data_IF_661542178489
#
_entry.id   IF_661542178489
#
_cell.length_a   1.000
_cell.length_b   1.000
_cell.length_c   1.000
_cell.angle_alpha   90.00
_cell.angle_beta   90.00
_cell.angle_gamma   90.00
#
_symmetry.space_group_name_H-M   'P 1'
#
loop_
_entity.id
_entity.type
_entity.pdbx_description
1 polymer ?
#
# COMPACT_ATOMS: atom_id res chain seq x y z
N UNK A 1 79.09 6.58 20.63
CA UNK A 1 77.65 6.03 21.09
C UNK A 1 76.48 6.60 20.82
N UNK A 2 75.93 6.12 19.72
CA UNK A 2 74.71 6.19 19.11
C UNK A 2 73.55 5.41 19.55
N UNK A 3 72.07 5.79 20.25
CA UNK A 3 71.52 5.43 20.69
C UNK A 3 70.30 6.01 19.58
N UNK A 4 69.94 4.93 18.32
CA UNK A 4 68.74 5.16 17.56
C UNK A 4 67.81 4.98 18.43
N UNK A 5 66.94 6.16 18.49
CA UNK A 5 65.41 5.54 18.88
C UNK A 5 64.27 5.45 17.73
N UNK A 6 63.90 3.99 17.97
CA UNK A 6 62.60 3.95 16.70
C UNK A 6 61.62 4.40 17.52
N UNK A 7 61.14 5.08 16.18
CA UNK A 7 59.34 5.07 16.31
C UNK A 7 58.64 4.47 15.88
N UNK A 8 57.86 3.79 17.06
CA UNK A 8 56.66 2.67 15.94
C UNK A 8 55.52 3.28 16.04
N UNK A 9 55.43 3.83 14.69
CA UNK A 9 54.00 4.18 13.94
C UNK A 9 52.84 3.51 14.27
N UNK A 10 52.27 3.70 15.32
CA UNK A 10 50.61 2.51 15.15
C UNK A 10 50.07 3.16 14.61
N UNK A 11 49.14 2.73 13.58
CA UNK A 11 48.01 2.96 12.51
C UNK A 11 47.12 2.48 12.97
N UNK A 12 46.21 3.28 13.43
CA UNK A 12 45.04 3.20 14.25
C UNK A 12 43.94 3.13 12.71
N UNK A 13 44.10 1.83 12.44
CA UNK A 13 42.53 1.64 10.87
C UNK A 13 40.80 1.64 11.98
N UNK A 14 40.72 2.98 11.74
CA UNK A 14 39.43 3.22 11.78
C UNK A 14 38.17 2.29 10.52
N UNK A 15 38.05 1.24 11.09
CA UNK A 15 37.05 0.46 10.62
C UNK A 15 35.68 1.09 10.73
N UNK A 16 35.47 1.71 9.50
CA UNK A 16 34.08 2.15 9.38
C UNK A 16 33.09 1.51 8.91
N UNK A 17 32.33 0.79 9.50
CA UNK A 17 31.35 -0.47 9.70
C UNK A 17 30.38 0.38 9.25
N UNK A 18 30.09 0.53 7.79
CA UNK A 18 28.83 0.95 6.91
C UNK A 18 27.77 -0.05 7.67
N UNK A 19 26.74 0.96 8.21
CA UNK A 19 25.63 -0.23 8.88
C UNK A 19 25.18 -0.27 7.33
N UNK A 20 24.68 -0.71 6.32
CA UNK A 20 23.93 -1.53 5.51
C UNK A 20 22.66 -1.71 6.41
N UNK A 21 22.19 -0.66 6.16
CA UNK A 21 20.42 -0.81 6.65
C UNK A 21 19.79 -2.09 5.79
N UNK A 22 19.31 -2.74 6.88
CA UNK A 22 18.41 -4.39 6.10
C UNK A 22 17.12 -3.46 5.03
N UNK A 23 17.75 -3.50 4.16
CA UNK A 23 16.13 -3.12 3.59
C UNK A 23 15.35 -4.13 3.81
N UNK A 24 14.07 -3.70 4.34
CA UNK A 24 12.98 -4.14 5.21
C UNK A 24 12.23 -4.94 3.91
N UNK A 25 12.57 -6.10 4.44
CA UNK A 25 12.30 -7.49 3.06
C UNK A 25 10.45 -7.45 3.53
N UNK A 26 9.37 -7.47 2.59
CA UNK A 26 8.23 -7.71 2.82
C UNK A 26 8.02 -9.58 3.18
N UNK A 27 7.58 -9.85 4.00
CA UNK A 27 7.56 -11.30 4.02
C UNK A 27 6.81 -11.89 3.46
N UNK A 28 6.56 -13.11 3.10
CA UNK A 28 5.83 -14.20 1.97
C UNK A 28 4.65 -14.29 2.71
N UNK A 29 2.94 -13.93 2.15
CA UNK A 29 2.08 -14.34 2.52
C UNK A 29 1.89 -15.80 3.13
N UNK A 30 1.55 -15.60 4.81
CA UNK A 30 1.01 -16.71 5.58
C UNK A 30 -0.61 -17.13 5.23
N UNK A 31 -1.23 -16.82 4.62
CA UNK A 31 -2.93 -16.98 4.29
C UNK A 31 -2.57 -16.87 2.36
N UNK A 32 -4.32 -16.66 2.16
CA UNK A 32 -4.26 -16.41 0.50
C UNK A 32 -4.14 -14.53 0.61
N UNK A 33 -3.72 -14.95 -0.54
CA UNK A 33 -3.35 -13.56 -1.17
C UNK A 33 -4.89 -12.98 -1.85
N UNK A 34 -4.65 -11.62 -1.00
CA UNK A 34 -6.01 -10.71 -1.41
C UNK A 34 -5.56 -9.41 -2.55
N UNK A 35 -4.10 -9.27 -2.20
CA UNK A 35 -3.52 -8.08 -3.02
C UNK A 35 -2.83 -8.54 -3.54
N UNK A 36 -2.13 -8.17 -5.01
CA UNK A 36 -0.81 -8.14 -5.79
C UNK A 36 -0.60 -7.27 -5.99
N UNK A 37 0.68 -6.28 -5.96
CA UNK A 37 1.04 -5.22 -6.66
C UNK A 37 2.13 -5.18 -7.40
N UNK A 38 2.31 -5.01 -8.50
CA UNK A 38 3.63 -4.95 -9.70
C UNK A 38 3.73 -3.41 -10.41
N UNK A 39 4.88 -3.96 -11.34
CA UNK A 39 5.23 -2.18 -11.75
C UNK A 39 6.61 -1.76 -11.07
N UNK A 40 6.31 -0.06 -11.33
CA UNK A 40 7.29 0.64 -10.16
C UNK A 40 7.34 0.49 -8.56
N UNK A 41 7.77 -0.32 -8.46
CA UNK A 41 7.89 -1.08 -6.84
C UNK A 41 9.24 -1.35 -6.58
N UNK A 42 9.57 -0.82 -5.76
CA UNK A 42 10.99 -1.21 -5.00
C UNK A 42 11.06 -2.58 -3.81
N UNK A 43 10.19 -3.15 -2.84
CA UNK A 43 9.82 -3.85 -2.35
C UNK A 43 9.07 -5.36 -2.86
N UNK A 44 9.31 -5.70 -3.05
CA UNK A 44 9.00 -7.07 -3.50
C UNK A 44 8.75 -8.80 -2.40
N UNK A 45 8.01 -9.16 -2.72
CA UNK A 45 8.31 -10.72 -1.81
C UNK A 45 7.84 -12.13 -2.70
N UNK A 46 7.54 -11.47 -4.27
CA UNK A 46 7.06 -12.74 -5.44
C UNK A 46 8.33 -12.16 -6.27
N UNK A 47 8.36 -12.58 -7.79
CA UNK A 47 9.06 -12.52 -8.86
C UNK A 47 8.51 -11.35 -9.09
N UNK A 48 9.30 -9.79 -8.83
CA UNK A 48 8.95 -8.87 -9.70
C UNK A 48 7.35 -7.94 -9.27
N UNK A 49 7.13 -8.62 -7.76
CA UNK A 49 5.57 -8.10 -7.46
C UNK A 49 5.83 -8.07 -6.03
N UNK A 50 4.90 -7.86 -5.26
CA UNK A 50 4.50 -7.36 -3.78
C UNK A 50 2.94 -8.04 -3.69
N UNK A 51 2.86 -9.14 -2.81
CA UNK A 51 1.65 -10.11 -1.99
C UNK A 51 1.57 -9.81 -0.82
N UNK A 52 0.11 -9.66 -0.65
CA UNK A 52 -0.14 -9.12 0.64
C UNK A 52 -1.69 -10.63 0.97
N UNK A 53 -1.53 -11.00 2.11
CA UNK A 53 -2.67 -11.48 2.70
C UNK A 53 -3.34 -10.96 3.82
N UNK A 54 -4.75 -10.75 4.22
CA UNK A 54 -4.88 -10.32 4.76
C UNK A 54 -4.22 -9.86 6.29
N UNK A 55 -3.12 -10.23 7.15
CA UNK A 55 -2.85 -9.82 8.16
C UNK A 55 -1.71 -9.07 7.57
N UNK A 56 -1.19 -9.29 6.56
CA UNK A 56 -0.20 -8.00 6.19
C UNK A 56 -0.42 -6.87 6.06
N UNK A 57 -1.74 -7.24 5.69
CA UNK A 57 -2.51 -5.62 4.84
C UNK A 57 -3.25 -4.89 6.44
N UNK A 58 -3.49 -5.59 7.30
CA UNK A 58 -3.95 -5.13 8.67
C UNK A 58 -2.70 -4.89 9.19
N UNK A 59 -1.67 -5.12 9.49
CA UNK A 59 -0.27 -4.66 9.89
C UNK A 59 -0.07 -3.63 9.82
N UNK A 60 -0.21 -2.80 8.68
CA UNK A 60 0.16 -1.16 7.86
C UNK A 60 -0.76 -0.66 8.92
N UNK A 61 -2.17 -0.75 9.28
CA UNK A 61 -2.52 0.40 10.22
C UNK A 61 -3.94 0.40 9.62
N UNK A 62 -4.98 0.05 10.55
CA UNK A 62 -6.22 0.62 9.72
C UNK A 62 -6.39 2.09 10.72
N UNK A 63 -7.88 2.25 9.58
CA UNK A 63 -8.62 3.50 9.52
C UNK A 63 -9.74 3.07 9.29
N UNK A 64 -11.06 4.31 9.52
CA UNK A 64 -12.20 4.18 8.79
C UNK A 64 -12.66 5.73 8.81
N UNK A 65 -13.79 5.48 8.28
CA UNK A 65 -14.61 6.94 8.03
C UNK A 65 -15.59 6.58 7.86
N UNK A 66 -17.15 7.17 7.67
CA UNK A 66 -18.67 6.91 7.43
C UNK A 66 -18.86 7.79 6.27
N UNK A 67 -18.81 7.39 4.83
CA UNK A 67 -19.55 8.27 3.65
C UNK A 67 -20.35 7.58 2.94
N UNK A 68 -21.11 8.28 1.99
CA UNK A 68 -21.96 7.51 0.94
C UNK A 68 -21.02 7.56 -0.26
N UNK A 69 -21.77 6.67 -1.23
CA UNK A 69 -21.51 5.76 -2.24
C UNK A 69 -22.42 5.71 -3.24
N UNK A 70 -22.34 6.06 -4.50
CA UNK A 70 -22.79 5.82 -5.83
C UNK A 70 -23.90 4.73 -5.60
N UNK A 71 -23.42 3.70 -4.93
CA UNK A 71 -24.28 2.21 -5.14
C UNK A 71 -24.43 1.81 -3.49
N UNK A 72 -24.76 2.79 -2.86
CA UNK A 72 -25.73 2.82 -1.10
C UNK A 72 -26.79 3.86 -1.07
N UNK A 73 -27.63 3.13 -0.84
CA UNK A 73 -28.89 4.34 -0.04
C UNK A 73 -28.32 5.19 0.94
N UNK A 74 -27.40 4.98 1.60
CA UNK A 74 -27.37 5.18 2.82
C UNK A 74 -25.68 4.90 3.25
N UNK A 75 -24.92 6.06 3.99
CA UNK A 75 -23.56 6.44 4.65
C UNK A 75 -23.29 5.04 5.07
N UNK A 76 -22.29 4.15 4.91
CA UNK A 76 -21.74 3.01 5.37
C UNK A 76 -20.33 3.33 5.88
N UNK A 77 -20.11 2.77 7.29
CA UNK A 77 -18.51 2.86 8.04
C UNK A 77 -17.76 1.98 7.45
N UNK A 78 -16.93 2.15 6.34
CA UNK A 78 -15.86 1.58 6.02
C UNK A 78 -14.55 1.44 6.92
N UNK A 79 -14.10 0.07 7.03
CA UNK A 79 -13.18 0.25 7.62
C UNK A 79 -11.67 -0.76 6.71
N UNK A 80 -9.95 -0.49 7.24
CA UNK A 80 -9.51 -0.73 6.17
C UNK A 80 -8.03 -0.30 6.44
N UNK A 81 -7.55 -0.22 5.32
CA UNK A 81 -5.62 0.11 5.18
C UNK A 81 -5.78 1.07 4.29
N UNK A 82 -5.17 2.90 4.83
CA UNK A 82 -4.73 3.49 3.53
C UNK A 82 -4.46 3.47 2.42
N UNK A 83 -4.54 3.33 1.28
CA UNK A 83 -4.46 2.66 -0.16
C UNK A 83 -2.74 3.55 0.15
N UNK A 84 -2.68 4.93 0.52
CA UNK A 84 -0.95 5.59 0.36
C UNK A 84 0.13 4.35 1.37
N UNK A 85 -0.75 4.21 2.45
CA UNK A 85 0.13 2.80 3.54
C UNK A 85 0.85 1.82 2.61
N UNK A 86 0.01 1.35 2.00
CA UNK A 86 0.38 0.15 1.46
C UNK A 86 1.47 0.39 0.08
N UNK A 87 1.11 1.72 -0.81
CA UNK A 87 1.83 2.11 -1.56
C UNK A 87 3.01 2.22 -1.07
N UNK A 88 3.50 3.15 -0.10
CA UNK A 88 4.83 3.56 0.91
C UNK A 88 5.24 1.99 1.09
N UNK A 89 4.40 1.70 1.68
CA UNK A 89 5.60 -0.25 1.81
C UNK A 89 5.77 -0.83 1.01
N UNK A 90 5.29 -0.99 -0.06
CA UNK A 90 6.17 -1.38 -0.82
C UNK A 90 7.37 -0.63 -1.77
N UNK A 91 7.89 0.40 -1.60
CA UNK A 91 8.37 1.74 -2.30
C UNK A 91 7.71 2.26 -3.74
N UNK A 92 6.02 2.38 -3.76
CA UNK A 92 5.88 2.88 -4.97
C UNK A 92 5.98 3.86 -5.85
N UNK A 93 6.82 3.85 -7.06
CA UNK A 93 7.72 5.38 -7.25
C UNK A 93 6.37 5.51 -8.28
N UNK A 94 5.82 5.90 -9.35
CA UNK A 94 5.31 6.09 -10.26
C UNK A 94 4.20 7.47 -9.99
N UNK A 95 3.49 7.66 -10.83
CA UNK A 95 2.37 9.03 -10.98
C UNK A 95 0.92 8.55 -11.27
N UNK A 96 0.72 7.53 -11.59
CA UNK A 96 -0.59 6.57 -11.90
C UNK A 96 -0.54 5.31 -11.47
N UNK A 97 -1.65 4.93 -11.11
CA UNK A 97 -1.84 3.49 -9.98
C UNK A 97 -3.14 2.45 -11.29
N UNK A 98 -2.66 2.18 -11.64
CA UNK A 98 -3.80 0.97 -12.64
C UNK A 98 -4.61 -0.06 -11.20
N UNK A 99 -5.91 0.29 -10.85
CA UNK A 99 -6.52 -0.42 -9.98
C UNK A 99 -7.34 -1.90 -11.43
N UNK A 100 -7.36 -2.93 -10.42
CA UNK A 100 -7.75 -4.34 -11.93
C UNK A 100 -8.71 -4.92 -10.46
N UNK A 101 -9.92 -5.28 -10.59
CA UNK A 101 -11.05 -6.16 -9.75
C UNK A 101 -11.24 -7.29 -10.35
N UNK A 102 -11.24 -8.47 -9.74
CA UNK A 102 -11.33 -10.03 -10.30
C UNK A 102 -12.36 -9.98 -11.50
N UNK A 103 -13.09 -9.14 -11.47
CA UNK A 103 -14.15 -9.16 -13.05
C UNK A 103 -13.52 -8.48 -13.97
N UNK A 104 -12.32 -8.47 -13.90
CA UNK A 104 -11.34 -7.61 -14.93
C UNK A 104 -11.69 -6.05 -15.19
N UNK A 105 -12.41 -5.25 -14.65
CA UNK A 105 -12.72 -4.19 -14.66
C UNK A 105 -11.19 -3.57 -13.86
N UNK A 106 -10.71 -2.44 -15.10
CA UNK A 106 -9.54 -1.82 -14.66
C UNK A 106 -10.18 -0.36 -14.47
N UNK A 107 -9.11 0.77 -13.71
CA UNK A 107 -9.73 1.65 -13.81
C UNK A 107 -7.66 2.54 -13.20
N UNK A 108 -7.54 3.49 -14.03
CA UNK A 108 -6.33 4.54 -13.44
C UNK A 108 -6.35 5.32 -12.59
N UNK A 109 -6.39 5.01 -11.59
CA UNK A 109 -6.34 6.45 -10.46
C UNK A 109 -4.88 7.25 -10.38
N UNK A 110 -4.54 8.58 -10.26
CA UNK A 110 -3.77 9.78 -10.00
C UNK A 110 -3.35 9.46 -8.79
N UNK A 111 -1.56 9.16 -9.05
CA UNK A 111 -1.29 9.13 -7.82
C UNK A 111 -1.94 10.21 -6.69
N UNK A 112 -2.45 11.57 -7.35
CA UNK A 112 -2.71 12.72 -6.77
C UNK A 112 -4.17 12.50 -5.68
N UNK A 113 -4.54 11.56 -6.25
CA UNK A 113 -5.76 11.16 -4.74
C UNK A 113 -5.33 11.01 -3.91
N UNK A 114 -4.62 10.21 -3.26
CA UNK A 114 -3.78 9.85 -2.11
C UNK A 114 -4.20 11.15 -1.18
N UNK A 115 -3.94 12.43 -1.50
CA UNK A 115 -4.27 13.57 -0.91
C UNK A 115 -5.86 13.61 -0.37
N UNK A 116 -7.24 12.49 -0.90
CA UNK A 116 -7.88 12.69 -0.28
C UNK A 116 -8.33 10.97 0.86
N UNK A 117 -7.25 10.51 0.89
CA UNK A 117 -7.11 9.14 1.99
C UNK A 117 -8.37 8.41 1.38
N UNK A 118 -7.91 7.77 0.45
CA UNK A 118 -8.71 6.84 0.23
C UNK A 118 -8.33 5.16 0.73
N UNK A 119 -9.22 4.20 1.15
CA UNK A 119 -8.99 3.62 1.87
C UNK A 119 -8.48 2.01 1.14
N UNK A 120 -8.30 1.15 1.24
CA UNK A 120 -8.53 -0.42 0.83
C UNK A 120 -9.30 -1.35 1.67
N UNK A 121 -10.76 -1.12 1.53
CA UNK A 121 -11.60 -1.59 2.75
C UNK A 121 -11.73 -2.79 2.94
N UNK A 122 -11.54 -3.32 4.16
CA UNK A 122 -12.20 -4.88 3.90
C UNK A 122 -13.20 -4.98 4.76
N UNK A 123 -13.88 -4.25 5.31
CA UNK A 123 -15.07 -4.07 5.74
C UNK A 123 -16.08 -2.86 5.98
N UNK A 124 -17.22 -2.99 5.81
CA UNK A 124 -18.47 -2.42 5.45
C UNK A 124 -19.30 -2.52 6.43
N UNK A 125 -19.89 -1.61 7.65
CA UNK A 125 -20.46 -1.89 8.40
C UNK A 125 -20.18 -2.75 9.52
N UNK A 126 -18.86 -2.64 9.93
CA UNK A 126 -18.58 -4.21 10.96
C UNK A 126 -18.57 -5.36 9.86
N UNK A 127 -19.03 -5.59 9.00
CA UNK A 127 -19.03 -6.84 8.62
C UNK A 127 -18.06 -6.78 7.53
N UNK A 128 -17.12 -8.20 7.58
CA UNK A 128 -15.93 -8.53 5.93
C UNK A 128 -16.74 -8.22 4.77
N UNK A 129 -16.28 -7.87 3.87
CA UNK A 129 -16.71 -7.76 2.50
C UNK A 129 -16.53 -9.22 1.78
N UNK A 130 -17.65 -9.71 1.50
CA UNK A 130 -17.73 -10.79 0.58
C UNK A 130 -17.38 -11.23 -0.68
N UNK A 131 -17.05 -11.96 -1.18
CA UNK A 131 -16.07 -11.80 -2.15
C UNK A 131 -17.66 -11.87 -3.63
N UNK A 132 -18.52 -12.66 -3.07
CA UNK A 132 -20.02 -12.83 -3.59
C UNK A 132 -20.50 -11.48 -4.12
N UNK A 133 -20.36 -9.82 -2.70
CA UNK A 133 -20.41 -8.85 -3.20
C UNK A 133 -19.57 -7.63 -3.22
N UNK A 134 -19.01 -7.50 -2.92
CA UNK A 134 -18.06 -6.30 -2.94
C UNK A 134 -16.84 -6.09 -2.80
N UNK A 135 -16.13 -7.68 -1.90
CA UNK A 135 -15.28 -8.07 -1.57
C UNK A 135 -14.44 -9.01 -2.44
N UNK A 136 -13.04 -9.33 -1.61
CA UNK A 136 -12.26 -9.45 -0.62
C UNK A 136 -11.92 -7.87 -0.16
N UNK A 137 -11.87 -6.70 -0.98
CA UNK A 137 -11.66 -5.66 -0.75
C UNK A 137 -12.09 -4.48 -1.89
N UNK A 138 -12.28 -3.46 -1.58
CA UNK A 138 -12.66 -2.55 -2.09
C UNK A 138 -11.90 -1.07 -1.96
N UNK A 139 -11.46 -0.73 -3.09
CA UNK A 139 -10.99 1.05 -2.84
C UNK A 139 -12.21 1.83 -2.37
N UNK A 140 -12.00 2.74 -1.47
CA UNK A 140 -13.40 3.79 -0.78
C UNK A 140 -12.53 4.85 -0.94
N UNK A 141 -13.40 6.19 -1.23
CA UNK A 141 -12.91 7.60 -0.75
C UNK A 141 -14.40 7.95 0.14
N UNK A 142 -13.35 8.88 1.21
CA UNK A 142 -14.12 9.76 2.07
C UNK A 142 -14.85 10.64 1.20
N UNK A 143 -15.94 10.30 0.48
CA UNK A 143 -16.78 11.38 -0.36
C UNK A 143 -17.76 12.56 0.43
N UNK A 144 -17.99 12.54 1.77
CA UNK A 144 -18.75 13.39 2.77
C UNK A 144 -17.70 14.21 2.58
N UNK A 145 -16.75 14.09 2.82
CA UNK A 145 -15.65 15.26 3.36
C UNK A 145 -14.90 16.03 2.33
N UNK A 146 -15.26 15.62 1.12
CA UNK A 146 -14.11 16.09 -0.24
C UNK A 146 -15.33 16.34 -0.99
N UNK A 147 -16.16 17.92 -1.23
CA UNK A 147 -16.96 18.28 -2.05
C UNK A 147 -16.45 17.98 -3.35
N UNK A 148 -14.78 17.73 -3.85
CA UNK A 148 -14.57 17.53 -5.07
C UNK A 148 -15.12 15.79 -5.47
N UNK A 149 -14.83 15.13 -4.63
CA UNK A 149 -15.24 13.71 -4.66
C UNK A 149 -16.82 12.91 -5.37
N UNK A 150 -17.53 14.95 -5.09
CA UNK A 150 -19.32 14.10 -5.52
C UNK A 150 -19.02 14.30 -6.98
N UNK A 151 -18.24 14.58 -7.61
CA UNK A 151 -17.69 14.49 -9.78
C UNK A 151 -17.72 12.80 -9.60
N UNK A 152 -18.92 12.83 -10.90
CA UNK A 152 -19.17 11.38 -11.35
C UNK A 152 -17.40 11.25 -11.69
N UNK A 153 -16.56 12.13 -11.96
CA UNK A 153 -15.10 11.09 -12.34
C UNK A 153 -14.37 9.90 -11.45
N UNK A 154 -14.79 10.26 -10.08
CA UNK A 154 -14.37 9.63 -8.83
C UNK A 154 -15.40 8.36 -8.54
N UNK A 155 -16.55 8.06 -9.21
CA UNK A 155 -17.20 6.94 -8.82
C UNK A 155 -16.60 5.89 -9.38
N UNK A 156 -15.93 6.06 -10.48
CA UNK A 156 -15.31 4.67 -11.35
C UNK A 156 -14.25 4.57 -10.64
N UNK A 157 -13.61 5.29 -9.74
CA UNK A 157 -12.15 4.77 -8.70
C UNK A 157 -12.75 3.77 -7.87
N UNK A 158 -13.98 3.97 -7.43
CA UNK A 158 -14.32 3.13 -6.21
C UNK A 158 -14.48 1.71 -6.49
N UNK A 159 -12.94 1.12 -7.01
CA UNK A 159 -12.81 -0.48 -7.09
C UNK A 159 -13.23 -1.65 -6.31
N UNK A 160 -14.47 -2.47 -6.83
CA UNK A 160 -14.79 -3.54 -5.74
C UNK A 160 -14.25 -4.59 -6.02
N UNK A 161 -14.15 -5.65 -5.65
CA UNK A 161 -13.66 -6.74 -5.18
C UNK A 161 -11.96 -6.47 -6.37
N UNK A 162 -11.35 -5.68 -5.96
CA UNK A 162 -9.98 -5.14 -6.09
C UNK A 162 -9.37 -6.34 -5.71
N UNK A 163 -8.09 -6.80 -6.31
CA UNK A 163 -7.25 -7.77 -6.46
C UNK A 163 -5.67 -7.70 -7.11
N UNK A 164 -5.89 -6.56 -7.67
CA UNK A 164 -4.00 -5.92 -8.49
C UNK A 164 -4.51 -4.31 -8.46
N UNK A 165 -2.74 -4.30 -8.31
CA UNK A 165 -2.23 -2.70 -8.61
C UNK A 165 -1.21 -3.10 -9.44
N UNK A 166 -1.25 -1.90 -10.65
CA UNK A 166 0.03 -1.53 -10.93
C UNK A 166 0.09 -0.20 -11.05
N UNK A 167 1.59 -0.09 -10.85
CA UNK A 167 1.67 1.18 -10.62
C UNK A 167 2.79 1.68 -11.87
N UNK A 168 2.08 3.19 -12.37
CA UNK A 168 2.99 3.33 -13.85
C UNK A 168 3.98 4.33 -12.98
#
# INVERSE_FOLDING_TARGET
>A
MQRMAQFILASLMVAWATLAGAAETLPAPAGPVLLTISGKVAVTNAAGQAQFDREMLLSLGQQSFTTGSAVADKPQLFEGVPLKAILDRVGAGGTAIRASALNDYEVVIPRDDLRFGPLVALKADGQLLKLRDKGPLWIVYPRDDHQELTDMRYDSRWVWQLNRLHIE
#
